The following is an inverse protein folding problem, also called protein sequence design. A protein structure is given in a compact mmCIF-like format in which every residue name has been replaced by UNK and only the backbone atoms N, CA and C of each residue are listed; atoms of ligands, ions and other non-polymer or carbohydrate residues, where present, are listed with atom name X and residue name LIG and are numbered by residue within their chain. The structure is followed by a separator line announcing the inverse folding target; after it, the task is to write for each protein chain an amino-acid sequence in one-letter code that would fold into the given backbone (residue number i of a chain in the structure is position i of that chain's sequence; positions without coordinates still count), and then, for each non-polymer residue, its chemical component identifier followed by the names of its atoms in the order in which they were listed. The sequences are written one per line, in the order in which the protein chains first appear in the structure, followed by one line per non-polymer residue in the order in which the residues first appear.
data_IF_958524334375
#
_entry.id   IF_958524334375
#
_cell.length_a   1.000
_cell.length_b   1.000
_cell.length_c   1.000
_cell.angle_alpha   90.00
_cell.angle_beta   90.00
_cell.angle_gamma   90.00
#
_symmetry.space_group_name_H-M   'P 1'
#
loop_
_entity.id
_entity.type
_entity.pdbx_description
1 polymer ?
#
# COMPACT_ATOMS: atom_id res chain seq x y z
N UNK A 1 -9.18 35.85 -29.76
CA UNK A 1 -7.84 35.19 -28.86
C UNK A 1 -8.21 35.00 -27.23
N UNK A 2 -8.96 35.63 -26.90
CA UNK A 2 -9.64 35.34 -25.36
C UNK A 2 -10.19 33.98 -25.73
N UNK A 3 -10.76 33.73 -25.84
CA UNK A 3 -11.78 32.02 -26.01
C UNK A 3 -11.05 31.43 -26.73
N UNK A 4 -10.17 31.06 -27.41
CA UNK A 4 -9.51 30.19 -27.68
C UNK A 4 -8.28 29.74 -26.44
N UNK A 5 -8.13 30.64 -25.93
CA UNK A 5 -7.10 30.25 -24.44
C UNK A 5 -7.74 29.53 -23.83
N UNK A 6 -9.41 30.34 -23.11
CA UNK A 6 -9.87 29.70 -22.31
C UNK A 6 -10.34 28.19 -22.93
N UNK A 7 -10.61 27.69 -24.06
CA UNK A 7 -10.37 26.64 -24.74
C UNK A 7 -9.58 25.75 -24.45
N UNK A 8 -8.18 26.48 -24.32
CA UNK A 8 -6.84 25.66 -24.37
C UNK A 8 -6.56 25.13 -22.95
N UNK A 9 -7.47 26.33 -21.98
CA UNK A 9 -6.70 26.24 -20.44
C UNK A 9 -7.69 24.96 -20.01
N UNK A 10 -9.55 25.03 -20.64
CA UNK A 10 -9.96 24.30 -19.95
C UNK A 10 -9.85 22.83 -20.58
N UNK A 11 -9.38 22.33 -21.69
CA UNK A 11 -8.88 21.32 -22.61
C UNK A 11 -7.55 20.60 -22.03
N UNK A 12 -6.26 21.30 -21.39
CA UNK A 12 -5.69 21.15 -21.07
C UNK A 12 -5.75 20.69 -19.07
N UNK A 13 -6.93 21.34 -18.62
CA UNK A 13 -7.22 20.77 -17.08
C UNK A 13 -7.84 19.21 -17.11
N UNK A 14 -9.11 19.18 -18.51
CA UNK A 14 -9.61 18.26 -18.47
C UNK A 14 -8.03 16.80 -19.45
N UNK A 15 -7.07 17.31 -19.58
CA UNK A 15 -6.62 16.05 -20.04
C UNK A 15 -5.43 15.68 -19.33
N UNK A 16 -5.49 16.59 -18.21
CA UNK A 16 -4.97 16.32 -16.70
C UNK A 16 -5.76 15.59 -15.95
N UNK A 17 -6.80 15.29 -15.44
CA UNK A 17 -7.51 15.04 -14.73
C UNK A 17 -7.67 13.10 -15.58
N UNK A 18 -8.22 13.43 -17.38
CA UNK A 18 -8.25 11.83 -17.32
C UNK A 18 -7.38 11.25 -17.37
N UNK A 19 -5.58 12.22 -17.42
CA UNK A 19 -4.47 11.33 -17.39
C UNK A 19 -4.76 10.89 -15.93
N UNK A 20 -4.76 11.77 -14.68
CA UNK A 20 -4.52 11.36 -13.50
C UNK A 20 -6.22 9.91 -12.70
N UNK A 21 -7.31 10.05 -14.17
CA UNK A 21 -8.10 8.85 -13.61
C UNK A 21 -7.41 7.90 -13.78
N UNK A 22 -6.82 7.33 -14.95
CA UNK A 22 -5.94 7.01 -15.53
C UNK A 22 -5.39 6.20 -14.94
N UNK A 23 -4.49 6.53 -14.31
CA UNK A 23 -3.40 6.32 -13.28
C UNK A 23 -3.84 5.45 -11.74
N UNK A 24 -4.74 5.98 -11.49
CA UNK A 24 -5.69 5.97 -10.47
C UNK A 24 -6.23 4.55 -10.85
N UNK A 25 -7.28 4.25 -11.84
CA UNK A 25 -7.68 3.23 -12.91
C UNK A 25 -6.75 1.99 -12.95
N UNK A 26 -5.59 2.08 -13.07
CA UNK A 26 -4.68 1.47 -13.52
C UNK A 26 -4.01 0.70 -12.07
N UNK A 27 -3.93 1.37 -10.83
CA UNK A 27 -3.66 0.91 -9.58
C UNK A 27 -4.62 0.12 -9.36
N UNK A 28 -5.66 0.74 -8.79
CA UNK A 28 -6.76 -0.66 -8.84
C UNK A 28 -6.83 -2.00 -9.61
N UNK A 29 -6.75 -1.89 -10.82
CA UNK A 29 -6.67 -2.84 -11.72
C UNK A 29 -5.15 -3.83 -10.89
N UNK A 30 -3.88 -2.90 -10.90
CA UNK A 30 -3.07 -3.78 -10.43
C UNK A 30 -3.13 -4.38 -8.95
N UNK A 31 -4.16 -3.73 -7.93
CA UNK A 31 -4.32 -4.16 -6.86
C UNK A 31 -5.31 -5.30 -6.94
N UNK A 32 -5.97 -4.94 -7.89
CA UNK A 32 -7.43 -6.59 -7.81
C UNK A 32 -6.77 -7.75 -8.16
N UNK A 33 -5.54 -7.71 -9.14
CA UNK A 33 -5.08 -8.55 -9.91
C UNK A 33 -3.96 -9.53 -9.24
N UNK A 34 -3.09 -8.64 -8.31
CA UNK A 34 -2.52 -8.88 -7.03
C UNK A 34 -3.48 -9.48 -5.95
N UNK A 35 -4.35 -9.24 -5.67
CA UNK A 35 -5.17 -9.77 -4.54
C UNK A 35 -5.95 -10.60 -5.02
N UNK A 36 -5.96 -10.97 -5.89
CA UNK A 36 -6.96 -12.63 -6.65
C UNK A 36 -5.68 -13.33 -6.62
N UNK A 37 -5.13 -12.85 -7.06
CA UNK A 37 -3.19 -14.42 -7.31
C UNK A 37 -2.95 -14.68 -6.02
N UNK A 38 -3.04 -13.62 -5.02
CA UNK A 38 -2.47 -13.79 -3.56
C UNK A 38 -3.39 -14.94 -3.39
N UNK A 39 -4.91 -14.83 -3.26
CA UNK A 39 -5.84 -15.65 -2.95
C UNK A 39 -6.17 -16.62 -3.40
N UNK A 40 -5.70 -16.96 -5.10
CA UNK A 40 -5.58 -17.90 -5.93
C UNK A 40 -4.17 -18.87 -5.18
N UNK A 41 -2.88 -18.55 -5.22
CA UNK A 41 -2.32 -19.32 -4.28
C UNK A 41 -2.00 -20.21 -3.43
N UNK A 42 -2.90 -18.81 -2.67
CA UNK A 42 -3.22 -19.46 -0.78
C UNK A 42 -4.27 -20.80 -0.88
N UNK A 43 -5.18 -20.12 -1.62
CA UNK A 43 -6.27 -21.65 -1.88
C UNK A 43 -5.26 -23.22 -2.73
N UNK A 44 -4.58 -23.00 -3.13
CA UNK A 44 -3.89 -23.68 -3.84
C UNK A 44 -2.98 -24.25 -3.07
N UNK A 45 -2.40 -23.59 -2.08
CA UNK A 45 -1.24 -24.00 -0.60
C UNK A 45 -2.08 -24.62 0.04
N UNK A 46 -3.03 -24.12 0.41
CA UNK A 46 -4.14 -24.80 1.56
C UNK A 46 -4.73 -25.72 1.54
N UNK A 47 -5.03 -26.10 -0.14
CA UNK A 47 -5.68 -27.41 -0.58
C UNK A 47 -4.33 -28.60 -0.22
N UNK A 48 -3.16 -28.81 -0.31
CA UNK A 48 -2.44 -29.27 -0.60
C UNK A 48 -1.53 -29.61 0.91
N UNK A 49 -1.51 -28.40 1.66
CA UNK A 49 -0.87 -28.51 2.96
C UNK A 49 -1.86 -28.45 4.09
N UNK A 50 -3.36 -28.04 3.98
CA UNK A 50 -4.19 -27.38 4.56
C UNK A 50 -3.98 -25.75 5.05
N UNK A 51 -4.58 -25.38 6.47
CA UNK A 51 -4.71 -23.85 6.22
C UNK A 51 -3.51 -23.84 7.17
N UNK A 52 -2.83 -23.04 7.27
CA UNK A 52 -1.80 -21.89 8.01
C UNK A 52 -2.41 -22.19 9.38
N UNK A 53 -1.74 -22.17 10.40
CA UNK A 53 -1.91 -21.26 12.11
C UNK A 53 -2.28 -20.20 11.45
N UNK A 54 -2.67 -18.68 12.34
CA UNK A 54 -3.57 -17.89 12.41
C UNK A 54 -1.79 -16.77 12.89
N UNK A 55 -1.04 -17.54 13.55
CA UNK A 55 0.13 -16.75 14.36
C UNK A 55 1.23 -16.99 13.08
N UNK A 56 1.41 -17.50 11.65
CA UNK A 56 2.26 -17.52 11.04
C UNK A 56 2.00 -16.79 10.04
N UNK A 57 0.64 -15.97 10.06
CA UNK A 57 -0.31 -15.49 9.01
C UNK A 57 -0.49 -13.73 9.46
N UNK A 58 0.19 -12.83 8.09
CA UNK A 58 -0.27 -11.80 8.35
C UNK A 58 -1.17 -11.45 7.23
N UNK A 59 -2.77 -10.91 8.07
CA UNK A 59 -3.81 -10.26 6.81
C UNK A 59 -3.43 -9.60 6.55
N UNK A 60 -4.30 -9.01 5.49
CA UNK A 60 -4.50 -7.81 4.80
C UNK A 60 -5.77 -7.01 5.00
N UNK A 61 -5.46 -5.88 5.34
CA UNK A 61 -4.67 -4.31 4.59
C UNK A 61 -3.79 -4.74 6.28
N UNK A 62 -2.58 -4.62 5.46
CA UNK A 62 -1.39 -4.05 6.75
C UNK A 62 -0.78 -3.21 6.29
N UNK A 63 0.79 -2.50 6.80
CA UNK A 63 1.51 -1.93 6.40
C UNK A 63 2.55 -2.34 7.08
N UNK A 64 3.83 -2.64 6.13
CA UNK A 64 5.38 -3.01 6.61
C UNK A 64 6.12 -2.13 6.68
N UNK A 65 6.69 -1.84 7.65
CA UNK A 65 7.82 -0.99 8.45
C UNK A 65 9.16 -1.68 8.33
N UNK A 66 10.20 -2.10 7.31
CA UNK A 66 11.16 -2.41 7.20
C UNK A 66 12.11 -1.20 7.85
N UNK A 67 13.07 -1.85 8.59
CA UNK A 67 14.60 -0.87 8.91
C UNK A 67 15.52 -2.43 8.80
N UNK A 68 16.98 -1.29 8.98
CA UNK A 68 18.10 -2.19 8.93
C UNK A 68 18.28 -3.27 10.09
N UNK A 69 18.91 -4.33 9.68
CA UNK A 69 19.02 -5.16 11.36
C UNK A 69 19.62 -4.68 12.63
N UNK A 70 20.68 -3.66 12.31
CA UNK A 70 21.15 -3.46 13.88
C UNK A 70 20.29 -1.36 13.67
N UNK A 71 19.65 -1.91 13.18
CA UNK A 71 19.07 -0.41 13.67
C UNK A 71 18.05 -0.55 15.27
N UNK A 72 18.47 -0.03 16.11
CA UNK A 72 17.28 -0.22 17.59
C UNK A 72 15.77 0.36 17.25
N UNK A 73 14.99 0.18 17.92
CA UNK A 73 13.49 0.82 17.47
C UNK A 73 12.71 0.41 19.28
N UNK A 74 12.62 1.30 19.17
CA UNK A 74 12.51 1.99 20.94
C UNK A 74 10.76 2.08 20.36
N UNK A 75 10.07 1.74 21.07
CA UNK A 75 8.33 1.55 20.88
C UNK A 75 7.48 2.25 21.85
N UNK A 76 6.68 3.21 21.90
CA UNK A 76 5.94 3.71 23.08
C UNK A 76 4.43 3.65 22.69
N UNK A 77 3.40 2.66 23.34
CA UNK A 77 2.25 2.40 22.99
C UNK A 77 1.74 2.68 24.23
N UNK A 78 0.52 3.95 23.51
CA UNK A 78 -1.15 4.09 24.56
C UNK A 78 -1.14 2.65 25.15
N UNK A 79 -1.87 2.42 26.59
CA UNK A 79 -2.87 1.65 27.07
C UNK A 79 -4.13 1.54 26.23
N UNK A 80 -4.40 2.34 25.61
CA UNK A 80 -5.65 1.78 24.90
C UNK A 80 -5.43 1.72 23.10
N UNK A 81 -4.21 1.50 22.66
CA UNK A 81 -3.29 1.28 21.68
C UNK A 81 -3.82 2.14 20.40
N UNK A 82 -4.35 3.19 20.50
CA UNK A 82 -4.93 4.33 19.72
C UNK A 82 -3.22 4.94 18.93
N UNK A 83 -2.18 4.84 19.49
CA UNK A 83 -1.33 5.44 19.66
C UNK A 83 -0.05 4.64 19.32
N UNK A 84 0.73 4.99 18.69
CA UNK A 84 1.87 3.84 18.60
C UNK A 84 3.24 4.99 18.08
N UNK A 85 4.12 5.37 18.89
CA UNK A 85 5.04 6.02 18.59
C UNK A 85 6.04 5.17 18.50
N UNK A 86 7.32 5.02 16.94
CA UNK A 86 8.18 4.17 16.67
C UNK A 86 9.37 5.04 16.47
N UNK A 87 10.77 5.22 17.53
CA UNK A 87 12.12 5.43 17.50
C UNK A 87 13.00 4.79 16.86
N UNK A 88 13.14 5.08 15.73
CA UNK A 88 14.31 4.47 14.85
C UNK A 88 16.04 5.10 15.31
N UNK A 89 16.61 4.73 15.94
CA UNK A 89 18.03 4.85 16.54
C UNK A 89 19.13 4.02 15.56
N UNK A 90 19.49 4.33 14.90
CA UNK A 90 20.53 4.00 14.11
C UNK A 90 21.67 3.72 14.88
N UNK A 91 22.16 2.22 14.73
CA UNK A 91 23.67 1.85 15.74
C UNK A 91 24.43 2.12 14.67
N UNK A 92 25.33 2.78 15.55
CA UNK A 92 26.81 3.57 15.04
C UNK A 92 27.75 2.23 15.62
N UNK A 93 27.99 1.25 14.13
CA UNK A 93 29.29 0.37 14.41
C UNK A 93 30.68 1.11 14.29
#
# INVERSE_FOLDING_TARGET
MRQIREMNANAMKRREEVTRKKAELRNLVCQMASYRNLLERNRAAERVHGRPQSETTIPVPNIIVTTDRFTNVDVGITDDKTEYLFQFVPSIR
#
